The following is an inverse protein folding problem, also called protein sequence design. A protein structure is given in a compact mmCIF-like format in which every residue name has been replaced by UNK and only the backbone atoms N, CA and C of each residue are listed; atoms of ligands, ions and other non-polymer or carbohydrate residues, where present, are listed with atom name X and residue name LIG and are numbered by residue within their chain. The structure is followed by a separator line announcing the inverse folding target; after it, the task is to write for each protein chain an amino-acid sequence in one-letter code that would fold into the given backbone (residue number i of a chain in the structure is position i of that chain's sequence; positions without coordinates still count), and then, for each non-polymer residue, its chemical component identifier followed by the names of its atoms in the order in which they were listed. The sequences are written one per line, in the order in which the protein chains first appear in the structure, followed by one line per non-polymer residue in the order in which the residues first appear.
data_IF_063318973400
#
_entry.id   IF_063318973400
#
_cell.length_a   1.000
_cell.length_b   1.000
_cell.length_c   1.000
_cell.angle_alpha   90.00
_cell.angle_beta   90.00
_cell.angle_gamma   90.00
#
_symmetry.space_group_name_H-M   'P 1'
#
loop_
_entity.id
_entity.type
_entity.pdbx_description
1 polymer ?
#
# COMPACT_ATOMS: atom_id res chain seq x y z
N UNK A 1 -8.18 -17.52 -1.98
CA UNK A 1 -8.20 -17.04 -0.22
C UNK A 1 -9.83 -16.85 0.19
N UNK A 2 -9.77 -17.17 1.42
CA UNK A 2 -11.10 -17.71 1.56
C UNK A 2 -11.77 -16.56 2.27
N UNK A 3 -13.33 -16.41 1.68
CA UNK A 3 -13.94 -15.00 1.52
C UNK A 3 -15.09 -14.69 2.89
N UNK A 4 -14.78 -15.50 3.87
CA UNK A 4 -15.97 -15.41 4.64
C UNK A 4 -16.30 -14.08 5.86
N UNK A 5 -17.01 -13.85 6.43
CA UNK A 5 -17.35 -12.73 7.29
C UNK A 5 -17.02 -13.54 9.00
N UNK A 6 -16.74 -14.37 8.87
CA UNK A 6 -16.23 -14.83 10.09
C UNK A 6 -14.69 -15.76 10.11
N UNK A 7 -13.92 -14.98 9.18
CA UNK A 7 -12.88 -15.11 9.09
C UNK A 7 -12.21 -14.02 9.07
N UNK A 8 -12.80 -12.34 8.87
CA UNK A 8 -12.66 -10.97 9.29
C UNK A 8 -11.95 -10.80 10.77
N UNK A 9 -11.05 -10.76 10.96
CA UNK A 9 -10.73 -9.88 12.52
C UNK A 9 -11.35 -9.48 12.85
N UNK A 10 -11.99 -9.57 14.58
CA UNK A 10 -12.98 -8.68 14.81
C UNK A 10 -11.89 -7.32 14.80
N UNK A 11 -12.15 -6.33 16.26
CA UNK A 11 -11.89 -4.99 15.94
C UNK A 11 -10.45 -5.00 17.40
N UNK A 12 -10.92 -5.66 18.23
CA UNK A 12 -9.09 -5.65 18.81
C UNK A 12 -8.41 -6.54 18.21
N UNK A 13 -8.36 -7.48 17.24
CA UNK A 13 -7.42 -7.91 16.36
C UNK A 13 -7.38 -7.56 15.34
N UNK A 14 -7.96 -6.29 14.81
CA UNK A 14 -7.48 -5.42 13.84
C UNK A 14 -6.96 -4.77 14.21
N UNK A 15 -7.26 -4.00 15.47
CA UNK A 15 -6.33 -3.10 16.00
C UNK A 15 -4.81 -3.79 15.85
N UNK A 16 -4.89 -4.37 17.32
CA UNK A 16 -3.26 -4.90 17.25
C UNK A 16 -2.67 -5.42 15.80
N UNK A 17 -3.39 -5.80 14.68
CA UNK A 17 -2.25 -5.67 13.47
C UNK A 17 -2.06 -4.25 12.55
N UNK A 18 -2.58 -3.76 13.28
CA UNK A 18 -2.49 -1.94 12.91
C UNK A 18 -1.16 -1.49 13.75
N UNK A 19 -1.26 -1.93 15.15
CA UNK A 19 0.02 -1.20 15.86
C UNK A 19 0.71 -2.17 15.82
N UNK A 20 0.91 -3.29 15.28
CA UNK A 20 2.17 -4.20 15.15
C UNK A 20 2.41 -3.62 13.89
N UNK A 21 2.15 -3.57 12.65
CA UNK A 21 2.18 -2.54 11.62
C UNK A 21 2.72 -1.47 11.59
N UNK A 22 2.47 -0.15 12.53
CA UNK A 22 2.68 1.30 12.92
C UNK A 22 4.19 0.64 13.87
N UNK A 23 4.69 0.23 14.57
CA UNK A 23 5.37 0.16 15.92
C UNK A 23 6.69 0.38 15.31
N UNK A 24 6.80 -0.60 14.14
CA UNK A 24 8.23 -0.65 13.35
C UNK A 24 8.89 0.61 12.52
N UNK A 25 7.63 1.47 12.16
CA UNK A 25 8.04 2.52 11.49
C UNK A 25 7.90 3.53 12.48
N UNK A 26 7.00 3.97 13.97
CA UNK A 26 7.25 4.44 14.40
C UNK A 26 8.95 4.66 15.09
N UNK A 27 9.21 3.61 15.66
CA UNK A 27 10.67 3.42 16.50
C UNK A 27 11.60 3.48 15.46
N UNK A 28 11.53 3.67 14.08
CA UNK A 28 12.32 3.57 13.05
C UNK A 28 13.17 2.54 13.30
N UNK A 29 12.40 0.71 13.43
CA UNK A 29 13.84 -0.05 13.43
C UNK A 29 13.80 -0.60 11.87
N UNK A 30 15.19 -0.32 11.32
CA UNK A 30 15.60 -0.34 10.27
C UNK A 30 16.35 -1.72 9.74
N UNK A 31 15.92 -2.80 10.66
CA UNK A 31 15.79 -4.10 10.79
C UNK A 31 14.82 -4.61 10.43
N UNK A 32 13.51 -4.04 10.43
CA UNK A 32 12.36 -4.74 10.09
C UNK A 32 12.11 -4.31 8.92
N UNK A 33 11.74 -5.89 8.29
CA UNK A 33 11.15 -5.80 7.03
C UNK A 33 10.16 -4.83 6.67
N UNK A 34 8.74 -4.10 7.45
CA UNK A 34 8.39 -3.54 7.32
C UNK A 34 8.71 -1.93 7.10
N UNK A 35 9.36 -1.50 7.98
CA UNK A 35 10.40 -0.52 7.78
C UNK A 35 10.85 -0.29 6.38
N UNK A 36 11.63 -1.22 5.81
CA UNK A 36 12.73 -1.17 4.66
C UNK A 36 11.38 -1.02 3.54
N UNK A 37 10.45 -1.91 3.38
CA UNK A 37 9.48 -1.88 2.03
C UNK A 37 8.79 -0.50 2.15
N UNK A 38 8.39 0.15 3.15
CA UNK A 38 8.19 1.63 3.46
C UNK A 38 8.63 2.51 2.61
N UNK A 39 10.51 2.62 3.27
CA UNK A 39 11.54 3.17 2.46
C UNK A 39 11.83 3.20 1.05
N UNK A 40 11.53 1.51 0.49
CA UNK A 40 11.34 1.31 -0.99
C UNK A 40 10.31 1.72 -1.57
N UNK A 41 9.22 1.68 -1.05
CA UNK A 41 8.17 2.48 -1.32
C UNK A 41 8.21 3.94 -1.59
N UNK A 42 8.38 4.40 -0.47
CA UNK A 42 8.94 5.69 -0.71
C UNK A 42 9.28 6.52 -2.03
N UNK A 43 10.62 5.59 -1.71
CA UNK A 43 11.98 6.11 -3.01
C UNK A 43 11.28 5.95 -4.37
N UNK A 44 10.31 5.07 -4.67
CA UNK A 44 9.61 4.46 -5.78
C UNK A 44 8.71 5.66 -5.90
N UNK A 45 8.50 5.94 -5.31
CA UNK A 45 6.82 7.02 -5.18
C UNK A 45 7.79 8.45 -5.92
N UNK A 46 8.86 8.83 -4.63
CA UNK A 46 9.79 10.02 -5.22
C UNK A 46 9.87 9.91 -6.64
N UNK A 47 10.64 8.50 -6.87
CA UNK A 47 11.30 8.63 -8.37
C UNK A 47 10.05 8.70 -9.64
N UNK A 48 8.75 8.11 -9.67
CA UNK A 48 7.32 8.38 -10.02
C UNK A 48 7.24 9.71 -10.15
N UNK A 49 7.25 10.44 -8.66
CA UNK A 49 6.40 12.00 -8.72
C UNK A 49 7.15 12.30 -9.56
N UNK A 50 8.69 12.35 -9.41
CA UNK A 50 9.82 13.10 -10.39
C UNK A 50 9.88 12.97 -11.81
N UNK A 51 9.10 11.28 -12.17
CA UNK A 51 9.48 11.08 -13.88
C UNK A 51 7.74 11.64 -14.68
N UNK A 52 7.17 11.26 -13.68
CA UNK A 52 5.65 11.72 -14.14
C UNK A 52 5.61 13.60 -14.74
N UNK A 53 5.81 14.38 -13.69
CA UNK A 53 6.16 15.86 -14.45
C UNK A 53 6.89 16.00 -15.74
N UNK A 54 7.59 14.88 -16.35
CA UNK A 54 8.50 14.53 -17.76
C UNK A 54 7.79 14.25 -18.84
N UNK A 55 6.75 13.17 -18.43
CA UNK A 55 6.15 12.23 -19.61
C UNK A 55 4.81 12.84 -20.25
N UNK A 56 4.56 13.28 -21.22
CA UNK A 56 2.88 13.57 -21.74
C UNK A 56 1.85 12.08 -21.61
N UNK A 57 0.91 12.16 -20.74
CA UNK A 57 0.72 10.94 -20.86
C UNK A 57 -0.66 10.80 -21.53
N UNK A 58 -0.09 9.56 -22.44
CA UNK A 58 -0.82 9.26 -22.95
C UNK A 58 -2.15 8.57 -22.40
N UNK A 59 -2.98 9.77 -22.62
CA UNK A 59 -4.58 9.06 -22.42
C UNK A 59 -5.34 8.08 -23.28
N UNK A 60 -4.61 6.77 -22.66
CA UNK A 60 -5.01 5.25 -23.40
C UNK A 60 -6.32 5.16 -22.95
N UNK A 61 -7.62 5.43 -23.63
CA UNK A 61 -8.79 5.68 -23.32
C UNK A 61 -9.13 4.52 -22.34
N UNK A 62 -9.34 4.19 -21.54
CA UNK A 62 -10.48 3.49 -20.53
C UNK A 62 -11.78 3.11 -21.25
N UNK A 63 -11.94 2.03 -22.33
CA UNK A 63 -13.44 1.56 -22.68
C UNK A 63 -14.14 1.19 -21.44
N UNK A 64 -14.68 1.72 -20.72
CA UNK A 64 -15.55 0.82 -20.06
C UNK A 64 -16.99 0.14 -19.90
N UNK A 65 -16.45 -0.83 -20.25
CA UNK A 65 -17.93 -1.44 -20.92
C UNK A 65 -18.47 -2.28 -19.60
N UNK A 66 -19.42 -2.01 -19.83
CA UNK A 66 -20.37 -2.39 -18.30
C UNK A 66 -20.94 -3.03 -19.10
N UNK A 67 -20.98 -4.70 -18.77
CA UNK A 67 -22.36 -5.73 -19.04
C UNK A 67 -23.47 -5.54 -18.38
N UNK A 68 -24.67 -5.87 -19.51
CA UNK A 68 -25.61 -6.23 -18.83
C UNK A 68 -26.19 -7.31 -17.80
#
# INVERSE_FOLDING_TARGET
MQTGPLKRPNANELFTLIDDLWDPIYWNKVDSVIYRQLEETDDISKKLSSSIVQSPLSSDNLLYATHP
#
